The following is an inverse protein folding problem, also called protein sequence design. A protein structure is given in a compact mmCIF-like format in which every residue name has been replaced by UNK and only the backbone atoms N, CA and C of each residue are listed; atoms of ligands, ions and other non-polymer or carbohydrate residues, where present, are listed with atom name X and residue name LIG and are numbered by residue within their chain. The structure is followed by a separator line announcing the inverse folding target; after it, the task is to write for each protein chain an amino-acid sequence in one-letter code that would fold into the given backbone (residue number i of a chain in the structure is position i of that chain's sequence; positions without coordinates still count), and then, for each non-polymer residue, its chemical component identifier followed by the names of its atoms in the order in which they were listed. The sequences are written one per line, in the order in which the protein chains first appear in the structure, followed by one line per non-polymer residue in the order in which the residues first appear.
data_IF_352669397363
#
_entry.id   IF_352669397363
#
_cell.length_a   1.000
_cell.length_b   1.000
_cell.length_c   1.000
_cell.angle_alpha   90.00
_cell.angle_beta   90.00
_cell.angle_gamma   90.00
#
_symmetry.space_group_name_H-M   'P 1'
#
loop_
_entity.id
_entity.type
_entity.pdbx_description
1 polymer ?
#
# COMPACT_ATOMS: atom_id res chain seq x y z
N UNK A 1 -3.39 8.47 17.20
CA UNK A 1 -2.92 8.14 15.87
C UNK A 1 -4.01 8.54 14.69
N UNK A 2 -3.84 8.59 13.63
CA UNK A 2 -4.59 9.54 12.62
C UNK A 2 -4.67 8.22 11.87
N UNK A 3 -5.28 7.40 12.07
CA UNK A 3 -5.24 6.00 10.93
C UNK A 3 -5.82 6.83 9.44
N UNK A 4 -6.22 8.02 9.38
CA UNK A 4 -6.76 8.66 8.56
C UNK A 4 -5.67 9.01 7.35
N UNK A 5 -4.56 9.10 7.83
CA UNK A 5 -3.61 9.66 6.85
C UNK A 5 -2.87 8.25 6.33
N UNK A 6 -3.09 7.23 6.48
CA UNK A 6 -2.04 6.46 5.67
C UNK A 6 -2.39 5.90 4.03
N UNK A 7 -3.49 6.25 3.77
CA UNK A 7 -3.88 5.83 2.82
C UNK A 7 -3.18 6.99 1.55
N UNK A 8 -3.26 8.28 2.10
CA UNK A 8 -2.57 9.89 1.61
C UNK A 8 -1.07 9.77 1.57
N UNK A 9 -0.33 8.77 2.41
CA UNK A 9 1.41 7.86 2.06
C UNK A 9 1.25 7.21 1.82
N UNK A 10 0.93 6.06 1.46
CA UNK A 10 0.73 5.20 0.43
C UNK A 10 0.42 5.74 -1.21
N UNK A 11 -0.39 6.56 -1.82
CA UNK A 11 -0.66 7.90 -2.98
C UNK A 11 0.67 8.05 -2.92
N UNK A 12 0.87 8.97 -2.26
CA UNK A 12 2.16 9.65 -2.44
C UNK A 12 3.72 8.58 -2.52
N UNK A 13 3.68 7.65 -2.11
CA UNK A 13 4.57 6.76 -2.57
C UNK A 13 4.56 5.99 -3.61
N UNK A 14 3.60 5.46 -4.20
CA UNK A 14 2.86 4.89 -5.47
C UNK A 14 3.13 6.53 -6.52
N UNK A 15 3.02 7.77 -5.98
CA UNK A 15 3.21 8.64 -6.91
C UNK A 15 4.45 8.80 -7.28
N UNK A 16 5.38 8.73 -6.23
CA UNK A 16 6.73 9.04 -6.34
C UNK A 16 7.56 8.24 -6.71
N UNK A 17 7.37 6.98 -6.57
CA UNK A 17 8.35 5.55 -7.04
C UNK A 17 6.91 4.29 -8.40
N UNK A 18 6.34 4.98 -8.52
CA UNK A 18 5.40 3.91 -10.04
C UNK A 18 5.06 2.82 -8.86
N UNK A 19 4.95 1.95 -9.11
CA UNK A 19 4.55 0.49 -8.67
C UNK A 19 5.40 -0.26 -8.08
N UNK A 20 5.09 -0.65 -6.63
CA UNK A 20 5.74 -1.25 -5.67
C UNK A 20 5.44 -2.54 -5.08
N UNK A 21 6.48 -3.12 -4.58
CA UNK A 21 5.97 -4.72 -4.55
C UNK A 21 5.31 -4.69 -2.63
N UNK A 22 4.38 -5.34 -2.48
CA UNK A 22 4.18 -5.00 -1.03
C UNK A 22 5.29 -5.19 0.08
N UNK A 23 5.99 -5.87 0.21
CA UNK A 23 7.15 -5.99 1.38
C UNK A 23 7.78 -4.60 1.11
N UNK A 24 7.94 -4.25 0.06
CA UNK A 24 8.72 -2.68 0.16
C UNK A 24 8.11 -1.28 0.31
N UNK A 25 6.28 -1.24 -0.24
CA UNK A 25 5.56 -0.76 0.34
C UNK A 25 5.65 -0.40 1.90
N UNK A 26 5.27 -1.89 2.60
CA UNK A 26 4.84 -1.98 3.97
C UNK A 26 6.38 -1.32 4.55
N UNK A 27 7.27 -1.50 4.15
CA UNK A 27 8.93 -1.24 4.97
C UNK A 27 9.29 0.32 4.65
N UNK A 28 8.34 0.80 3.76
CA UNK A 28 8.37 2.65 3.69
C UNK A 28 7.24 3.12 4.97
N UNK A 29 6.10 2.57 4.81
CA UNK A 29 4.87 3.38 5.37
C UNK A 29 4.96 2.85 6.87
N UNK A 30 5.34 1.61 7.53
CA UNK A 30 6.02 1.54 9.05
C UNK A 30 7.53 2.30 9.41
N UNK A 31 8.18 3.19 8.29
CA UNK A 31 8.43 4.13 8.87
C UNK A 31 8.02 5.38 9.79
N UNK A 32 7.27 5.87 8.91
CA UNK A 32 5.92 6.53 9.96
C UNK A 32 5.17 5.82 10.72
N UNK A 33 4.55 4.87 10.43
CA UNK A 33 4.02 4.04 11.29
C UNK A 33 4.01 2.62 12.25
N UNK A 34 4.64 3.01 12.95
CA UNK A 34 5.45 1.59 14.09
C UNK A 34 4.99 1.03 14.02
N UNK A 35 3.48 0.99 13.94
CA UNK A 35 2.52 -0.25 15.29
C UNK A 35 1.75 -1.01 13.92
N UNK A 36 2.15 -0.74 12.65
CA UNK A 36 0.93 -0.86 11.31
C UNK A 36 1.32 -2.34 11.21
N UNK A 37 0.71 -3.41 11.34
CA UNK A 37 0.88 -4.83 10.66
C UNK A 37 0.56 -5.07 9.48
N UNK A 38 0.98 -6.12 8.99
CA UNK A 38 0.72 -6.56 7.19
C UNK A 38 -0.54 -6.78 7.31
N UNK A 39 -1.25 -7.22 8.44
CA UNK A 39 -3.01 -7.53 8.02
C UNK A 39 -3.62 -6.08 8.08
N UNK A 40 -3.01 -4.61 8.80
CA UNK A 40 -3.81 -3.58 8.36
C UNK A 40 -3.46 -3.06 7.11
N UNK A 41 -2.31 -3.11 6.55
CA UNK A 41 -1.65 -2.97 5.24
C UNK A 41 -2.38 -3.70 4.17
N UNK A 42 -2.80 -4.83 4.58
CA UNK A 42 -3.59 -5.65 3.47
C UNK A 42 -4.93 -5.03 3.58
N UNK A 43 -5.64 -4.98 5.04
CA UNK A 43 -7.20 -4.46 4.61
C UNK A 43 -6.79 -3.17 4.14
N UNK A 44 -6.43 -2.32 4.22
CA UNK A 44 -6.00 -1.01 3.87
C UNK A 44 -5.80 -0.81 1.94
N UNK A 45 -5.26 -1.53 1.70
CA UNK A 45 -4.50 -1.84 0.26
C UNK A 45 -5.84 -2.43 -0.03
N UNK A 46 -6.92 -2.94 0.22
CA UNK A 46 -8.25 -3.76 -0.05
C UNK A 46 -9.28 -2.74 -0.24
N UNK A 47 -9.37 -1.91 1.01
CA UNK A 47 -10.30 -0.96 0.54
C UNK A 47 -9.59 0.28 -0.70
N UNK A 48 -8.65 0.45 -0.29
CA UNK A 48 -8.27 1.06 -1.34
C UNK A 48 -8.59 0.67 -3.28
N UNK A 49 -8.47 -0.45 -3.21
CA UNK A 49 -8.66 -1.00 -4.37
C UNK A 49 -10.15 -0.84 -4.78
N UNK A 50 -10.84 -1.34 -3.56
CA UNK A 50 -12.64 -1.38 -4.24
C UNK A 50 -12.69 0.26 -4.32
N UNK A 51 -12.00 1.06 -3.98
CA UNK A 51 -12.10 2.80 -3.84
C UNK A 51 -11.49 3.00 -5.11
N UNK A 52 -10.55 2.12 -6.17
CA UNK A 52 -10.09 2.73 -7.24
C UNK A 52 -8.83 3.63 -7.03
N UNK A 53 -8.59 3.56 -6.09
CA UNK A 53 -7.48 4.15 -6.17
C UNK A 53 -6.24 3.48 -6.36
N UNK A 54 -5.86 2.13 -5.91
CA UNK A 54 -4.99 1.53 -6.19
C UNK A 54 -5.18 0.09 -7.13
N UNK A 55 -4.28 -0.66 -7.59
CA UNK A 55 -4.39 -1.78 -8.46
C UNK A 55 -3.93 -2.88 -7.90
N UNK A 56 -3.57 -3.97 -7.62
CA UNK A 56 -3.03 -5.02 -6.41
C UNK A 56 -2.76 -6.57 -7.25
N UNK A 57 -1.51 -6.40 -8.33
CA UNK A 57 -1.60 -7.07 -8.93
C UNK A 57 -0.93 -8.84 -7.95
N UNK A 58 -1.17 -10.14 -8.71
CA UNK A 58 -0.34 -11.12 -8.14
C UNK A 58 0.62 -11.17 -9.29
N UNK A 59 2.02 -11.55 -8.86
CA UNK A 59 2.88 -11.83 -9.54
C UNK A 59 3.80 -13.13 -8.79
N UNK A 60 4.32 -13.84 -9.42
CA UNK A 60 4.89 -15.17 -9.12
C UNK A 60 5.18 -14.73 -7.75
N UNK A 61 5.39 -16.44 -7.33
CA UNK A 61 5.54 -17.00 -5.93
C UNK A 61 5.29 -16.18 -4.97
N UNK A 62 4.11 -15.77 -5.38
CA UNK A 62 3.10 -15.20 -3.88
C UNK A 62 3.18 -13.77 -3.45
N UNK A 63 4.02 -13.14 -4.63
CA UNK A 63 3.86 -11.58 -4.38
C UNK A 63 3.02 -10.99 -4.94
N UNK A 64 3.54 -9.42 -4.71
CA UNK A 64 1.96 -8.75 -5.25
C UNK A 64 3.04 -7.64 -5.47
N UNK A 65 2.44 -6.78 -6.29
CA UNK A 65 2.71 -5.58 -6.88
C UNK A 65 1.34 -4.22 -6.59
N UNK A 66 1.67 -3.17 -6.22
CA UNK A 66 0.58 -2.27 -5.86
C UNK A 66 1.01 -1.11 -6.78
N UNK A 67 0.33 -0.45 -7.59
CA UNK A 67 0.33 0.74 -8.46
C UNK A 67 -0.97 1.57 -8.06
N UNK A 68 -0.78 2.52 -8.59
CA UNK A 68 -2.47 3.48 -8.32
C UNK A 68 -3.35 3.29 -9.81
N UNK A 69 -4.24 3.29 -9.17
CA UNK A 69 -5.20 3.24 -10.50
C UNK A 69 -5.47 4.14 -11.19
N UNK A 70 -5.61 4.13 -12.49
CA UNK A 70 -5.71 5.32 -13.31
C UNK A 70 -6.81 4.93 -14.22
#
# INVERSE_FOLDING_TARGET
MDVKLIPARIVELLERNGALKFDELYKRVRKSEKELSDNDLNSLLMKMEIQDLVRVYRIPRGKRRIELAR
#
